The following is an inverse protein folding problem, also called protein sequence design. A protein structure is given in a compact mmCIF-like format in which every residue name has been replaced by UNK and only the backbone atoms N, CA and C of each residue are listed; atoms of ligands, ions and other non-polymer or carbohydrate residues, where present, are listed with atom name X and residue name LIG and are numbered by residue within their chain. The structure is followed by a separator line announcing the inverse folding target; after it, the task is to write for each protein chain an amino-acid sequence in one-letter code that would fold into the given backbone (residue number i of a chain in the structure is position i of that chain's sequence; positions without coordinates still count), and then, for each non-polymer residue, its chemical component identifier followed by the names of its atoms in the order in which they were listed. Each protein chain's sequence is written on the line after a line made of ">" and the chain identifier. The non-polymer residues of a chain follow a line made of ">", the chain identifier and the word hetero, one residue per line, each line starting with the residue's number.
data_IF_280745687874
#
_entry.id   IF_280745687874
#
_cell.length_a   1.000
_cell.length_b   1.000
_cell.length_c   1.000
_cell.angle_alpha   90.00
_cell.angle_beta   90.00
_cell.angle_gamma   90.00
#
_symmetry.space_group_name_H-M   'P 1'
#
loop_
_entity.id
_entity.type
_entity.pdbx_description
1 polymer ?
#
# COMPACT_ATOMS: atom_id res chain seq x y z
N UNK A 1 -50.51 -15.48 45.58
CA UNK A 1 -49.84 -13.85 45.53
C UNK A 1 -49.72 -13.28 43.84
N UNK A 2 -50.87 -13.11 43.73
CA UNK A 2 -51.36 -12.69 42.23
C UNK A 2 -51.56 -11.37 42.19
N UNK A 3 -50.39 -10.44 41.38
CA UNK A 3 -50.65 -9.19 40.72
C UNK A 3 -50.11 -9.11 39.20
N UNK A 4 -51.25 -9.07 38.40
CA UNK A 4 -50.99 -8.77 36.79
C UNK A 4 -51.50 -6.86 36.76
N UNK A 5 -50.37 -6.30 36.46
CA UNK A 5 -50.69 -5.07 35.61
C UNK A 5 -49.23 -4.51 34.61
N UNK A 6 -49.72 -4.69 33.23
CA UNK A 6 -49.22 -3.87 32.65
C UNK A 6 -50.02 -3.11 31.90
N UNK A 7 -49.95 -1.48 31.29
CA UNK A 7 -49.22 -1.24 30.27
C UNK A 7 -48.46 0.07 30.60
N UNK A 8 -47.76 0.84 29.61
CA UNK A 8 -47.45 1.87 28.84
C UNK A 8 -47.23 3.17 29.95
N UNK A 9 -45.90 3.84 29.96
CA UNK A 9 -45.17 4.69 30.12
C UNK A 9 -43.56 4.53 29.95
N UNK A 10 -43.30 5.36 29.08
CA UNK A 10 -43.45 7.12 28.58
C UNK A 10 -42.76 7.15 26.62
N UNK A 11 -43.23 7.74 26.23
CA UNK A 11 -42.52 8.03 24.63
C UNK A 11 -41.24 8.90 25.01
N UNK A 12 -40.32 8.63 25.13
CA UNK A 12 -39.05 9.62 25.08
C UNK A 12 -38.57 9.89 23.00
N UNK A 13 -38.80 10.81 22.62
CA UNK A 13 -38.90 11.02 21.59
C UNK A 13 -37.52 12.05 21.08
N UNK A 14 -36.38 11.70 21.07
CA UNK A 14 -34.86 12.64 20.60
C UNK A 14 -33.73 11.77 21.35
N UNK A 15 -33.35 10.69 20.43
CA UNK A 15 -31.28 10.30 20.58
C UNK A 15 -31.02 9.53 19.00
N UNK A 16 -31.48 10.29 18.01
CA UNK A 16 -30.40 9.77 16.71
C UNK A 16 -29.39 9.45 16.92
N UNK A 17 -28.84 8.35 16.75
CA UNK A 17 -27.21 8.49 16.40
C UNK A 17 -27.37 7.55 14.88
N UNK A 18 -26.76 7.84 13.87
CA UNK A 18 -27.01 7.09 12.69
C UNK A 18 -25.94 6.57 12.16
N UNK A 19 -26.50 4.93 11.96
CA UNK A 19 -25.67 3.95 11.13
C UNK A 19 -25.92 4.43 9.25
N UNK A 20 -24.69 5.09 8.90
CA UNK A 20 -25.07 4.88 7.20
C UNK A 20 -24.24 3.65 6.60
N UNK A 21 -24.43 2.46 6.83
CA UNK A 21 -24.26 1.04 6.01
C UNK A 21 -23.90 1.91 4.85
N UNK A 22 -22.60 2.22 4.52
CA UNK A 22 -22.07 2.17 3.47
C UNK A 22 -21.83 1.18 3.16
N UNK A 23 -22.04 0.64 1.93
CA UNK A 23 -21.69 -0.49 1.44
C UNK A 23 -20.55 -0.36 0.51
N UNK A 24 -19.23 -0.14 1.34
CA UNK A 24 -17.71 -0.26 0.50
C UNK A 24 -17.87 -1.05 -0.48
N UNK A 25 -17.95 -1.18 -1.64
CA UNK A 25 -17.87 -1.91 -2.52
C UNK A 25 -16.15 -2.11 -2.62
N UNK A 26 -15.87 -3.40 -1.94
CA UNK A 26 -14.27 -3.69 -2.00
C UNK A 26 -14.01 -3.49 -3.76
N UNK A 27 -12.90 -2.91 -4.24
CA UNK A 27 -12.58 -2.99 -5.38
C UNK A 27 -12.29 -4.45 -5.55
N UNK A 28 -12.55 -5.55 -6.47
CA UNK A 28 -11.23 -6.36 -6.90
C UNK A 28 -10.13 -6.25 -6.42
N UNK A 29 -8.98 -7.08 -6.24
CA UNK A 29 -7.66 -6.32 -5.43
C UNK A 29 -6.82 -6.14 -6.64
N UNK A 30 -6.97 -6.61 -7.73
CA UNK A 30 -6.64 -6.06 -9.19
C UNK A 30 -6.37 -4.39 -9.36
N UNK A 31 -7.46 -4.11 -9.33
CA UNK A 31 -7.84 -2.60 -9.73
C UNK A 31 -7.34 -1.64 -8.34
N UNK A 32 -7.54 -2.26 -7.16
CA UNK A 32 -6.87 -1.39 -6.17
C UNK A 32 -5.13 -1.50 -6.64
N UNK A 33 -4.86 -2.39 -7.03
CA UNK A 33 -3.20 -2.69 -7.22
C UNK A 33 -3.26 -1.72 -8.48
N UNK A 34 -3.96 -1.92 -9.44
CA UNK A 34 -3.64 -0.63 -10.74
C UNK A 34 -3.81 0.35 -11.02
N UNK A 35 -4.89 0.88 -9.80
CA UNK A 35 -4.78 2.43 -9.49
C UNK A 35 -3.36 2.89 -8.42
N UNK A 36 -3.20 2.00 -7.57
CA UNK A 36 -2.05 2.23 -6.31
C UNK A 36 -0.85 2.48 -7.61
N UNK A 37 -0.43 1.68 -8.58
CA UNK A 37 1.32 1.98 -9.48
C UNK A 37 0.43 2.81 -10.33
N UNK A 38 -0.82 3.66 -11.26
CA UNK A 38 -0.55 4.53 -11.64
C UNK A 38 -0.53 5.76 -10.55
N UNK A 39 -0.68 5.99 -9.06
CA UNK A 39 -0.79 6.71 -8.45
C UNK A 39 0.92 7.31 -7.79
N UNK A 40 1.59 5.93 -8.09
CA UNK A 40 2.55 6.46 -7.36
C UNK A 40 3.74 6.54 -8.31
N UNK A 41 3.54 6.53 -9.56
CA UNK A 41 4.29 6.63 -10.38
C UNK A 41 3.71 8.26 -11.34
N UNK A 42 2.29 8.74 -10.65
CA UNK A 42 1.85 9.88 -11.38
C UNK A 42 2.20 10.88 -10.46
N UNK A 43 2.40 10.76 -8.81
CA UNK A 43 2.83 12.02 -7.83
C UNK A 43 4.42 11.94 -8.23
N UNK A 44 5.61 11.41 -9.05
CA UNK A 44 6.51 11.32 -8.93
C UNK A 44 6.95 11.73 -10.60
N UNK A 45 6.57 12.88 -11.02
CA UNK A 45 6.92 13.12 -12.10
C UNK A 45 8.66 13.09 -12.82
N UNK A 46 9.24 13.17 -13.88
CA UNK A 46 10.03 12.74 -14.52
C UNK A 46 10.12 14.55 -15.54
N UNK A 47 10.75 15.48 -14.18
CA UNK A 47 10.58 16.79 -14.72
C UNK A 47 11.89 16.88 -15.62
N UNK A 48 13.04 16.60 -15.11
CA UNK A 48 14.43 16.80 -15.93
C UNK A 48 14.77 15.80 -16.75
N UNK A 49 15.07 15.74 -18.19
CA UNK A 49 15.76 15.18 -19.41
C UNK A 49 16.77 14.13 -18.64
N UNK A 50 17.51 14.32 -17.65
CA UNK A 50 18.87 13.17 -17.32
C UNK A 50 18.26 12.79 -15.72
N UNK A 51 16.67 12.04 -15.54
CA UNK A 51 16.85 11.39 -14.32
C UNK A 51 15.53 10.32 -14.12
N UNK A 52 15.83 9.67 -13.56
CA UNK A 52 15.12 7.93 -13.54
C UNK A 52 14.42 8.20 -11.70
N UNK A 53 13.62 6.90 -11.65
CA UNK A 53 13.45 6.55 -10.45
C UNK A 53 13.50 5.58 -9.65
N UNK A 54 14.50 5.86 -8.62
CA UNK A 54 14.97 4.40 -8.13
C UNK A 54 14.35 3.88 -7.18
N UNK A 55 14.22 2.81 -6.91
CA UNK A 55 13.55 2.63 -5.81
C UNK A 55 14.36 2.27 -4.29
N UNK A 56 14.25 2.50 -3.45
CA UNK A 56 15.03 2.61 -2.31
C UNK A 56 14.36 2.03 -1.09
N UNK A 57 15.12 0.54 -0.91
CA UNK A 57 14.71 -0.71 0.54
C UNK A 57 14.90 0.22 1.71
N UNK A 58 13.87 0.14 2.29
CA UNK A 58 14.02 0.84 4.15
C UNK A 58 14.38 -0.53 4.75
N UNK A 59 14.88 0.30 5.73
CA UNK A 59 15.34 -0.98 7.11
C UNK A 59 13.82 -1.23 7.61
N UNK A 60 14.21 -2.64 8.09
CA UNK A 60 12.93 -3.00 8.49
C UNK A 60 12.52 -2.42 9.77
N UNK A 61 11.46 -1.96 9.99
CA UNK A 61 11.02 -1.58 11.31
C UNK A 61 10.22 -2.71 12.20
N UNK A 62 10.39 -2.52 13.33
CA UNK A 62 10.31 -3.41 14.60
C UNK A 62 8.98 -3.34 14.55
N UNK A 63 7.83 -3.01 13.99
CA UNK A 63 6.54 -2.78 14.05
C UNK A 63 6.04 -3.38 13.04
N UNK A 64 6.30 -3.56 11.90
CA UNK A 64 6.17 -4.23 10.44
C UNK A 64 6.38 -5.23 10.17
N UNK A 65 6.36 -6.42 11.27
CA UNK A 65 6.97 -7.49 11.17
C UNK A 65 7.33 -7.79 9.93
N UNK A 66 8.49 -7.71 9.78
CA UNK A 66 9.38 -7.54 8.33
C UNK A 66 8.90 -7.58 7.01
N UNK A 67 7.95 -7.18 6.91
CA UNK A 67 7.31 -6.48 5.86
C UNK A 67 8.35 -5.29 4.58
N UNK A 68 7.92 -5.55 3.35
CA UNK A 68 8.89 -4.90 3.34
C UNK A 68 8.41 -3.93 2.44
N UNK A 69 8.94 -2.75 2.91
CA UNK A 69 8.75 -0.95 2.77
C UNK A 69 10.03 -0.52 2.18
N UNK A 70 9.47 0.30 1.04
CA UNK A 70 10.54 1.07 -0.06
C UNK A 70 9.82 2.71 -0.27
N UNK A 71 10.75 3.49 -0.61
CA UNK A 71 10.27 4.55 -1.09
C UNK A 71 10.76 4.53 -2.44
N UNK A 72 9.80 5.08 -3.35
CA UNK A 72 10.05 5.78 -4.65
C UNK A 72 10.51 6.82 -4.55
N UNK A 73 12.01 7.14 -5.42
CA UNK A 73 11.98 8.47 -6.16
C UNK A 73 12.90 9.16 -6.66
N UNK A 74 12.94 10.10 -7.34
CA UNK A 74 13.23 10.72 -8.68
C UNK A 74 15.35 10.90 -8.31
N UNK A 75 15.79 10.44 -8.97
CA UNK A 75 17.33 11.00 -8.71
C UNK A 75 17.57 11.61 -10.32
N UNK A 76 18.67 12.43 -10.26
CA UNK A 76 19.17 13.10 -10.98
C UNK A 76 20.19 12.37 -11.62
N UNK A 77 20.71 11.96 -13.01
CA UNK A 77 21.84 11.46 -13.66
C UNK A 77 22.92 12.18 -13.68
N UNK A 78 22.73 13.10 -13.77
CA UNK A 78 23.86 14.76 -13.84
C UNK A 78 24.57 14.87 -12.80
N UNK A 79 23.81 14.09 -11.59
CA UNK A 79 24.58 14.49 -10.44
C UNK A 79 26.47 14.07 -10.53
N UNK A 80 27.18 15.40 -9.25
CA UNK A 80 28.39 15.03 -8.81
C UNK A 80 28.56 14.68 -7.67
N UNK A 81 28.92 13.46 -7.48
CA UNK A 81 29.66 11.90 -7.80
C UNK A 81 28.46 11.90 -8.63
N UNK A 82 28.05 10.35 -9.69
CA UNK A 82 26.76 10.22 -10.42
C UNK A 82 26.64 9.13 -9.40
N UNK A 83 25.50 8.92 -9.50
CA UNK A 83 24.29 8.35 -8.33
C UNK A 83 24.47 6.95 -9.03
N UNK A 84 24.63 6.41 -7.42
CA UNK A 84 24.94 4.11 -7.13
C UNK A 84 23.42 3.67 -7.55
N UNK A 85 23.36 3.01 -8.53
CA UNK A 85 22.23 2.24 -7.93
C UNK A 85 22.68 0.60 -8.65
N UNK A 86 21.29 -0.34 -7.89
CA UNK A 86 21.26 -1.39 -9.03
C UNK A 86 20.24 -1.73 -9.77
N UNK A 87 20.82 -2.36 -10.87
CA UNK A 87 19.64 -2.53 -11.94
C UNK A 87 19.61 -3.91 -11.96
N UNK A 88 18.20 -4.80 -11.60
CA UNK A 88 17.65 -6.22 -11.82
C UNK A 88 17.12 -6.22 -12.84
N UNK A 89 17.13 -7.45 -13.40
CA UNK A 89 16.18 -8.03 -14.29
C UNK A 89 15.57 -9.76 -13.40
N UNK A 90 13.85 -8.74 -13.40
CA UNK A 90 13.38 -9.98 -12.24
C UNK A 90 12.38 -10.39 -13.23
N UNK A 91 12.32 -10.48 -14.59
CA UNK A 91 11.42 -11.17 -15.14
C UNK A 91 11.18 -12.52 -15.60
N UNK A 92 11.81 -13.16 -14.52
CA UNK A 92 11.99 -14.82 -14.60
C UNK A 92 11.26 -15.80 -13.38
N UNK A 93 10.17 -16.44 -14.40
CA UNK A 93 9.41 -17.25 -13.23
C UNK A 93 8.39 -17.23 -13.64
N UNK A 94 7.17 -18.11 -12.52
CA UNK A 94 5.95 -18.50 -13.18
C UNK A 94 4.88 -16.74 -12.81
N UNK A 95 4.57 -16.28 -13.70
CA UNK A 95 3.71 -15.29 -13.24
C UNK A 95 2.54 -15.00 -12.19
N UNK A 96 2.20 -16.20 -11.69
CA UNK A 96 1.21 -15.92 -10.84
C UNK A 96 1.73 -15.85 -9.13
N UNK A 97 2.79 -16.08 -8.84
CA UNK A 97 3.15 -15.59 -7.47
C UNK A 97 4.00 -14.74 -7.11
N UNK A 98 2.87 -14.04 -6.51
CA UNK A 98 3.01 -12.32 -6.10
C UNK A 98 3.10 -12.43 -4.76
N UNK A 99 3.65 -10.96 -4.46
CA UNK A 99 3.60 -11.24 -2.42
C UNK A 99 3.00 -9.53 -3.01
N UNK A 100 2.30 -9.13 -1.71
CA UNK A 100 2.65 -7.31 -1.63
C UNK A 100 3.54 -6.73 -0.98
N UNK A 101 4.21 -5.55 -0.84
CA UNK A 101 5.08 -4.94 -0.18
C UNK A 101 4.48 -3.51 0.03
N UNK A 102 5.23 -2.53 0.30
CA UNK A 102 4.55 -1.07 0.53
C UNK A 102 5.64 -0.03 -0.16
N UNK A 103 4.90 1.27 -0.92
CA UNK A 103 5.72 1.85 -1.42
C UNK A 103 4.98 3.35 -1.24
N UNK A 104 5.98 4.10 -0.81
CA UNK A 104 5.44 5.26 -0.72
C UNK A 104 4.11 4.93 0.11
N UNK A 105 4.10 4.46 1.10
CA UNK A 105 2.86 4.11 2.10
C UNK A 105 1.80 3.67 1.59
N UNK A 106 2.10 2.88 0.26
CA UNK A 106 0.90 2.23 -0.56
C UNK A 106 1.71 1.37 -0.79
N UNK A 107 -0.05 0.23 -0.81
CA UNK A 107 0.13 -1.04 -1.05
C UNK A 107 0.86 -1.48 -2.58
N UNK A 108 1.53 -2.35 -2.65
CA UNK A 108 2.07 -2.45 -4.37
C UNK A 108 2.51 -4.03 -4.51
N UNK A 109 2.17 -4.59 -5.89
CA UNK A 109 2.20 -5.50 -5.73
C UNK A 109 3.65 -6.33 -6.65
N UNK A 110 4.27 -7.01 -5.98
CA UNK A 110 5.55 -7.64 -6.70
C UNK A 110 5.61 -8.96 -6.68
N UNK A 111 6.59 -9.71 -8.12
CA UNK A 111 6.77 -10.86 -8.39
C UNK A 111 7.12 -11.83 -6.77
N UNK A 112 7.04 -12.93 -6.56
CA UNK A 112 8.05 -13.78 -5.76
C UNK A 112 9.66 -13.36 -5.69
N UNK A 113 10.23 -13.57 -7.02
CA UNK A 113 11.48 -13.39 -7.15
C UNK A 113 12.00 -12.15 -6.84
N UNK A 114 11.52 -11.22 -7.25
CA UNK A 114 11.79 -9.73 -6.84
C UNK A 114 11.40 -9.53 -5.31
N UNK A 115 10.53 -10.10 -4.50
CA UNK A 115 10.16 -9.85 -3.27
C UNK A 115 11.50 -10.33 -2.52
N UNK A 116 11.76 -11.56 -2.99
CA UNK A 116 13.18 -12.09 -2.57
C UNK A 116 14.23 -11.97 -2.46
N UNK A 117 14.02 -11.59 -3.48
CA UNK A 117 16.03 -10.61 -3.71
C UNK A 117 15.77 -9.10 -2.83
N UNK A 118 14.46 -8.74 -2.99
CA UNK A 118 14.91 -7.23 -1.59
C UNK A 118 14.62 -7.80 -0.33
N UNK A 119 14.49 -9.31 0.01
CA UNK A 119 14.63 -9.57 1.61
C UNK A 119 16.27 -9.99 1.77
N UNK A 120 16.75 -10.04 0.72
CA UNK A 120 18.69 -10.31 0.35
C UNK A 120 19.24 -9.02 0.73
N UNK A 121 18.46 -7.86 -0.03
CA UNK A 121 19.16 -6.51 -0.39
C UNK A 121 18.75 -6.05 0.70
N UNK A 122 17.80 -6.41 2.06
CA UNK A 122 17.92 -5.37 3.11
C UNK A 122 18.93 -5.54 4.38
N UNK A 123 19.98 -6.30 3.92
CA UNK A 123 21.01 -6.78 5.27
C UNK A 123 22.11 -5.23 5.43
#
# INVERSE_FOLDING_TARGET
>A
MAHQIDPQSVLDPSLQIVEAGSNVEVPPDDSISAMAEATIYRSLPLSELKSTRVLRILPPELQDGGNITCQLEVISLDNDPPPEYYAVSYVWGWPSETRHITVNGMPFIVRENLWAFFINMRE
#
